data_IF_651197628105
#
_entry.id   IF_651197628105
#
_cell.length_a   1.000
_cell.length_b   1.000
_cell.length_c   1.000
_cell.angle_alpha   90.00
_cell.angle_beta   90.00
_cell.angle_gamma   90.00
#
_symmetry.space_group_name_H-M   'P 1'
#
loop_
_entity.id
_entity.type
_entity.pdbx_description
1 polymer ?
#
# COMPACT_ATOMS: atom_id res chain seq x y z
N UNK A 1 -48.39 -15.50 -19.74
CA UNK A 1 -48.08 -15.59 -21.23
C UNK A 1 -48.11 -13.99 -21.76
N UNK A 2 -46.73 -13.94 -22.37
CA UNK A 2 -46.32 -13.18 -23.45
C UNK A 2 -44.93 -13.15 -23.21
N UNK A 3 -44.25 -13.79 -24.59
CA UNK A 3 -42.87 -14.02 -24.97
C UNK A 3 -42.81 -12.59 -25.68
N UNK A 4 -41.66 -11.80 -25.44
CA UNK A 4 -41.12 -10.95 -26.65
C UNK A 4 -39.80 -11.34 -26.77
N UNK A 5 -39.40 -11.98 -27.51
CA UNK A 5 -38.18 -12.55 -28.49
C UNK A 5 -37.79 -11.23 -28.76
N UNK A 6 -36.75 -10.57 -28.37
CA UNK A 6 -35.74 -9.38 -29.48
C UNK A 6 -34.21 -9.80 -30.21
N UNK A 7 -34.25 -9.80 -31.36
CA UNK A 7 -33.94 -11.05 -32.39
C UNK A 7 -31.92 -10.19 -32.09
N UNK A 8 -31.21 -11.23 -32.44
CA UNK A 8 -29.98 -11.05 -32.33
C UNK A 8 -29.01 -10.19 -33.67
N UNK A 9 -28.22 -9.60 -33.49
CA UNK A 9 -27.57 -8.81 -34.77
C UNK A 9 -26.09 -9.32 -34.21
N UNK A 10 -25.99 -10.01 -34.78
CA UNK A 10 -24.46 -10.49 -35.44
C UNK A 10 -23.59 -9.71 -36.27
N UNK A 11 -22.17 -9.31 -35.90
CA UNK A 11 -21.28 -8.53 -36.52
C UNK A 11 -20.25 -8.85 -37.09
N UNK A 12 -19.74 -8.89 -38.14
CA UNK A 12 -18.28 -9.72 -38.38
C UNK A 12 -17.17 -9.24 -38.26
N UNK A 13 -15.83 -9.31 -38.19
CA UNK A 13 -14.76 -9.40 -38.69
C UNK A 13 -13.89 -8.24 -39.24
N UNK A 14 -12.83 -8.00 -39.21
CA UNK A 14 -11.72 -7.40 -39.70
C UNK A 14 -10.52 -8.32 -38.96
N UNK A 15 -9.85 -8.72 -39.29
CA UNK A 15 -8.64 -8.58 -39.09
C UNK A 15 -7.15 -7.81 -39.46
N UNK A 16 -6.69 -6.86 -38.48
CA UNK A 16 -4.94 -6.25 -39.04
C UNK A 16 -3.83 -7.27 -38.51
N UNK A 17 -3.48 -7.95 -38.64
CA UNK A 17 -2.17 -8.11 -38.54
C UNK A 17 -0.94 -7.18 -39.03
N UNK A 18 -0.20 -6.90 -38.63
CA UNK A 18 1.33 -5.85 -39.09
C UNK A 18 2.42 -6.62 -37.84
N UNK A 19 2.85 -7.87 -38.31
CA UNK A 19 4.27 -8.45 -38.07
C UNK A 19 4.96 -7.68 -38.74
N UNK A 20 6.25 -6.98 -38.44
CA UNK A 20 7.20 -6.65 -39.15
C UNK A 20 8.40 -6.52 -37.95
N UNK A 21 8.96 -7.87 -38.20
CA UNK A 21 10.56 -7.97 -38.17
C UNK A 21 11.27 -7.06 -38.70
N UNK A 22 12.33 -6.40 -37.63
CA UNK A 22 13.08 -5.68 -38.20
C UNK A 22 14.70 -6.56 -37.51
N UNK A 23 15.17 -7.87 -37.59
CA UNK A 23 16.51 -8.17 -37.50
C UNK A 23 17.61 -7.01 -38.24
N UNK A 24 18.49 -6.41 -37.74
CA UNK A 24 19.72 -5.72 -38.06
C UNK A 24 21.14 -6.47 -36.88
N UNK A 25 22.22 -6.37 -37.46
CA UNK A 25 23.08 -7.12 -36.96
C UNK A 25 24.36 -6.74 -35.70
N UNK A 26 25.02 -7.59 -35.03
CA UNK A 26 26.29 -7.46 -33.88
C UNK A 26 27.18 -7.02 -34.96
N UNK A 27 27.70 -6.18 -34.13
CA UNK A 27 29.22 -4.76 -34.82
C UNK A 27 29.95 -5.29 -33.18
N UNK A 28 30.48 -6.36 -32.75
CA UNK A 28 31.80 -6.76 -32.16
C UNK A 28 32.82 -6.04 -33.30
N UNK A 29 33.18 -4.90 -32.68
CA UNK A 29 34.68 -3.78 -32.88
C UNK A 29 35.21 -3.99 -31.44
N UNK A 30 35.96 -4.88 -30.80
CA UNK A 30 37.10 -5.31 -30.03
C UNK A 30 38.41 -4.62 -30.83
N UNK A 31 39.46 -3.62 -30.19
CA UNK A 31 40.54 -3.24 -30.27
C UNK A 31 40.99 -2.73 -29.08
N UNK A 32 42.05 -3.27 -28.83
CA UNK A 32 42.73 -3.18 -27.19
C UNK A 32 43.97 -2.29 -27.54
N UNK A 33 45.08 -2.06 -27.04
CA UNK A 33 45.32 -0.76 -26.08
C UNK A 33 46.37 -0.40 -26.95
N UNK A 34 47.00 1.11 -26.18
CA UNK A 34 48.41 1.91 -26.18
C UNK A 34 48.40 2.79 -25.08
N UNK A 35 49.72 2.30 -24.13
CA UNK A 35 49.88 2.71 -23.33
C UNK A 35 50.81 3.89 -23.21
N UNK A 36 51.57 5.00 -22.53
CA UNK A 36 52.71 5.31 -22.31
C UNK A 36 52.48 7.36 -22.43
N UNK A 37 52.99 8.23 -21.68
CA UNK A 37 53.84 7.98 -20.49
C UNK A 37 54.06 9.32 -19.84
N UNK A 38 54.07 9.36 -18.43
CA UNK A 38 54.49 10.08 -17.34
C UNK A 38 54.89 11.69 -17.34
N UNK A 39 54.48 12.45 -16.63
CA UNK A 39 55.65 13.21 -16.33
C UNK A 39 54.79 14.66 -15.23
N UNK A 40 55.25 14.52 -14.04
CA UNK A 40 55.20 15.43 -13.32
C UNK A 40 54.32 16.55 -12.67
N UNK A 41 54.55 16.66 -11.20
CA UNK A 41 53.44 17.55 -10.69
C UNK A 41 54.00 19.07 -10.64
N UNK A 42 53.45 19.99 -10.17
CA UNK A 42 53.90 20.71 -8.90
C UNK A 42 53.29 20.81 -7.78
N UNK A 43 53.44 21.08 -6.56
CA UNK A 43 53.03 20.59 -5.27
C UNK A 43 52.35 22.36 -4.99
N UNK A 44 51.81 22.36 -3.90
CA UNK A 44 51.28 23.48 -3.64
C UNK A 44 49.44 23.60 -3.36
N UNK A 45 47.95 23.03 -2.73
CA UNK A 45 48.47 23.94 -0.99
C UNK A 45 47.47 23.39 -0.27
N UNK A 46 47.88 22.86 1.10
CA UNK A 46 46.95 22.32 1.88
C UNK A 46 46.02 23.47 2.10
N UNK A 47 44.55 23.03 1.95
CA UNK A 47 43.24 23.48 2.26
C UNK A 47 43.04 22.74 3.30
N UNK A 48 43.50 22.05 4.51
CA UNK A 48 42.84 21.92 5.72
C UNK A 48 41.50 22.64 6.06
N UNK A 49 40.27 22.71 5.31
CA UNK A 49 39.25 23.25 6.01
C UNK A 49 37.73 21.93 5.57
N UNK A 50 37.95 22.16 7.27
CA UNK A 50 36.29 21.77 7.66
C UNK A 50 35.15 20.85 6.96
N UNK A 51 35.64 19.90 7.10
CA UNK A 51 34.25 18.75 8.03
C UNK A 51 33.31 19.44 8.69
N UNK A 52 32.98 20.44 8.34
CA UNK A 52 32.16 20.98 9.15
C UNK A 52 30.59 20.71 8.00
N UNK A 53 29.64 20.08 7.89
CA UNK A 53 28.29 19.98 8.48
C UNK A 53 28.06 18.37 8.60
N UNK A 54 28.88 17.07 8.90
CA UNK A 54 27.94 16.08 9.25
C UNK A 54 27.65 15.62 10.38
N UNK A 55 27.98 16.97 11.30
CA UNK A 55 26.87 16.95 12.99
C UNK A 55 25.72 17.16 12.91
N UNK A 56 24.78 17.01 12.30
CA UNK A 56 23.01 16.46 11.93
C UNK A 56 23.25 15.43 12.06
N UNK A 57 23.70 14.30 12.94
CA UNK A 57 23.07 13.14 12.87
C UNK A 57 21.94 13.05 13.52
N UNK A 58 21.28 12.83 12.39
CA UNK A 58 19.96 11.95 12.38
C UNK A 58 19.13 11.63 13.53
N UNK A 59 18.39 12.93 13.38
CA UNK A 59 17.33 11.75 14.65
C UNK A 59 16.77 11.24 13.83
N UNK A 60 16.83 10.09 13.78
CA UNK A 60 15.83 8.99 13.79
C UNK A 60 14.59 8.94 13.80
N UNK A 61 13.49 9.73 12.90
CA UNK A 61 12.51 9.62 12.81
C UNK A 61 11.84 8.77 12.85
N UNK A 62 11.20 7.99 13.92
CA UNK A 62 9.81 7.07 13.42
C UNK A 62 9.13 7.60 12.78
N UNK A 63 8.78 7.35 11.57
CA UNK A 63 8.30 7.36 10.56
C UNK A 63 6.90 7.11 11.28
N UNK A 64 5.80 7.75 11.15
CA UNK A 64 4.13 7.33 11.70
C UNK A 64 3.57 6.70 10.56
N UNK A 65 2.69 5.61 11.01
CA UNK A 65 1.97 5.23 10.33
C UNK A 65 -0.02 5.64 9.81
N UNK A 66 -0.20 5.45 8.84
CA UNK A 66 -1.85 5.86 8.61
C UNK A 66 -1.73 4.84 7.84
N UNK A 67 -3.24 4.64 7.69
CA UNK A 67 -4.20 3.42 7.31
C UNK A 67 -5.32 4.60 6.05
N UNK A 68 -5.04 4.06 4.85
CA UNK A 68 -5.65 5.04 3.54
C UNK A 68 -6.74 3.74 2.73
N UNK A 69 -7.67 4.50 1.79
CA UNK A 69 -8.03 3.90 1.45
C UNK A 69 -7.68 2.82 0.03
N UNK A 70 -6.99 3.34 -0.51
CA UNK A 70 -6.09 2.83 -1.63
C UNK A 70 -4.47 2.66 -0.79
N UNK A 71 -4.39 1.94 0.39
CA UNK A 71 -3.15 1.40 1.10
C UNK A 71 -2.89 1.85 2.76
N UNK A 72 -1.66 1.94 2.30
CA UNK A 72 -0.96 2.39 3.81
C UNK A 72 -0.25 4.15 3.21
N UNK A 73 -0.20 5.07 4.46
CA UNK A 73 0.77 6.15 4.19
C UNK A 73 1.69 6.24 5.23
N UNK A 74 3.30 6.63 4.69
CA UNK A 74 3.84 6.66 6.37
C UNK A 74 4.12 8.00 6.07
N UNK A 75 4.61 8.50 7.66
CA UNK A 75 4.56 9.95 7.64
C UNK A 75 5.85 10.50 8.30
N UNK A 76 6.55 11.53 7.75
CA UNK A 76 7.82 11.94 8.67
C UNK A 76 7.20 13.01 9.57
N UNK A 77 7.16 13.00 10.86
CA UNK A 77 6.53 13.71 11.75
C UNK A 77 7.22 15.15 11.90
N UNK A 78 8.68 15.00 11.34
CA UNK A 78 9.57 16.38 11.71
C UNK A 78 9.26 17.11 10.64
N UNK A 79 8.96 16.97 9.32
CA UNK A 79 9.11 17.77 7.89
C UNK A 79 7.75 17.52 7.01
N UNK A 80 6.65 16.32 7.54
CA UNK A 80 5.50 16.39 6.74
C UNK A 80 5.48 15.40 5.60
N UNK A 81 6.68 15.18 5.18
CA UNK A 81 6.62 14.72 3.78
C UNK A 81 6.12 13.20 4.07
N UNK A 82 5.37 12.69 3.08
CA UNK A 82 4.79 11.30 3.02
C UNK A 82 4.99 10.43 1.77
N UNK A 83 4.96 9.25 2.29
CA UNK A 83 5.01 8.03 1.20
C UNK A 83 4.35 6.95 1.43
N UNK A 84 3.40 6.95 0.39
CA UNK A 84 2.64 6.21 0.22
C UNK A 84 2.96 4.47 -0.54
N UNK A 85 2.44 3.17 0.12
CA UNK A 85 2.29 1.86 0.02
C UNK A 85 0.91 1.75 -0.64
N UNK A 86 0.67 2.00 -1.89
CA UNK A 86 -0.27 1.62 -2.42
C UNK A 86 -0.81 -0.09 -2.45
N UNK A 87 -2.15 -0.43 -2.83
CA UNK A 87 -2.27 -1.83 -3.17
C UNK A 87 -1.56 -1.79 -4.15
N UNK A 88 -0.95 -3.13 -4.97
CA UNK A 88 -0.61 -3.34 -5.69
C UNK A 88 1.20 -3.58 -5.38
N UNK A 89 1.83 -2.94 -4.09
CA UNK A 89 2.87 -2.95 -4.07
C UNK A 89 3.43 -4.28 -3.86
N UNK A 90 4.87 -4.63 -3.82
CA UNK A 90 5.37 -5.94 -3.47
C UNK A 90 5.63 -5.81 -2.08
N UNK A 91 4.91 -7.32 -1.96
CA UNK A 91 4.74 -7.85 -0.36
C UNK A 91 5.86 -7.42 0.87
N UNK A 92 7.17 -8.02 -0.07
CA UNK A 92 8.75 -7.67 0.65
C UNK A 92 8.79 -6.70 1.09
N UNK A 93 8.65 -5.64 0.13
CA UNK A 93 8.68 -4.10 -0.25
C UNK A 93 7.74 -3.50 1.23
N UNK A 94 6.64 -3.92 1.43
CA UNK A 94 5.59 -3.49 2.44
C UNK A 94 5.90 -3.54 3.79
N UNK A 95 6.70 -5.30 4.07
CA UNK A 95 6.84 -5.85 5.38
C UNK A 95 8.20 -5.42 5.73
N UNK A 96 9.40 -4.96 4.40
CA UNK A 96 10.37 -4.64 5.18
C UNK A 96 10.45 -2.67 5.44
N UNK A 97 9.04 -2.58 4.91
CA UNK A 97 8.99 -0.77 5.24
C UNK A 97 8.29 -0.69 6.70
N UNK A 98 7.33 -1.97 6.53
CA UNK A 98 6.50 -2.18 7.95
C UNK A 98 7.76 -2.28 9.07
N UNK A 99 8.47 -3.03 9.16
CA UNK A 99 9.05 -3.95 10.10
C UNK A 99 10.05 -2.58 11.13
N UNK A 100 10.61 -1.92 10.08
CA UNK A 100 10.83 -0.38 10.97
C UNK A 100 10.20 0.33 11.20
N UNK A 101 8.89 0.19 11.58
CA UNK A 101 7.87 1.39 11.59
C UNK A 101 6.99 0.68 12.52
N UNK A 102 6.36 -0.84 12.66
CA UNK A 102 5.30 -1.17 13.86
C UNK A 102 6.02 -2.30 14.45
N UNK A 103 7.45 -3.04 13.88
CA UNK A 103 8.20 -4.08 14.14
C UNK A 103 7.87 -4.82 13.65
N UNK A 104 8.71 -5.95 13.50
CA UNK A 104 8.33 -7.58 12.74
C UNK A 104 6.85 -8.38 12.90
N UNK A 105 6.15 -8.63 11.88
CA UNK A 105 4.95 -9.46 12.47
C UNK A 105 4.91 -10.60 13.25
N UNK A 106 4.16 -10.20 14.47
CA UNK A 106 3.66 -11.09 15.38
C UNK A 106 3.12 -12.37 14.46
N UNK A 107 2.68 -12.54 13.71
CA UNK A 107 1.87 -13.55 13.22
C UNK A 107 2.14 -13.52 11.72
N UNK A 108 2.52 -14.61 11.10
CA UNK A 108 2.16 -15.04 9.58
C UNK A 108 1.54 -16.11 8.93
N UNK A 109 0.70 -16.04 8.31
CA UNK A 109 -0.14 -17.27 8.03
C UNK A 109 -0.77 -17.16 6.90
N UNK A 110 -0.63 -18.56 6.00
CA UNK A 110 -1.66 -18.57 4.61
C UNK A 110 -3.04 -19.14 4.87
N UNK A 111 -4.10 -18.07 4.11
CA UNK A 111 -5.33 -18.96 4.15
C UNK A 111 -5.87 -19.02 3.20
N UNK A 112 -6.26 -20.38 2.89
CA UNK A 112 -6.62 -20.91 1.57
C UNK A 112 -8.02 -20.82 1.66
N UNK A 113 -8.93 -20.42 2.78
CA UNK A 113 -10.45 -20.37 2.80
C UNK A 113 -11.04 -19.23 2.15
N UNK A 114 -10.22 -18.27 2.48
CA UNK A 114 -11.08 -16.50 1.99
C UNK A 114 -12.04 -16.54 0.78
N UNK A 115 -13.36 -15.97 1.03
CA UNK A 115 -13.70 -15.92 -0.26
C UNK A 115 -13.37 -14.95 -1.13
N UNK A 116 -12.33 -14.20 -1.38
CA UNK A 116 -11.51 -13.92 -2.13
C UNK A 116 -10.39 -14.69 -2.81
N UNK A 117 -10.24 -15.81 -2.71
CA UNK A 117 -8.69 -16.63 -2.70
C UNK A 117 -7.96 -16.64 -1.94
N UNK A 118 -7.16 -17.68 -1.73
CA UNK A 118 -6.33 -17.86 -0.82
C UNK A 118 -5.30 -16.72 -1.01
N UNK A 119 -4.81 -16.13 0.67
CA UNK A 119 -4.38 -15.16 0.66
C UNK A 119 -3.48 -14.93 1.82
N UNK A 120 -2.08 -14.63 1.94
CA UNK A 120 -1.22 -14.45 2.66
C UNK A 120 -1.45 -13.24 3.82
N UNK A 121 -1.27 -13.65 5.02
CA UNK A 121 -1.97 -12.58 6.48
C UNK A 121 -0.53 -12.56 6.78
N UNK A 122 -0.35 -11.20 7.10
CA UNK A 122 0.73 -10.74 8.34
C UNK A 122 -0.03 -9.68 9.72
N UNK A 123 0.08 -10.30 10.73
CA UNK A 123 -0.03 -9.14 11.45
C UNK A 123 0.60 -8.65 12.70
N UNK A 124 0.60 -7.72 13.07
CA UNK A 124 1.81 -6.37 13.82
C UNK A 124 1.00 -6.48 15.18
N UNK A 125 2.22 -6.13 16.07
CA UNK A 125 1.67 -6.16 17.22
C UNK A 125 0.20 -4.62 17.54
N UNK A 126 0.47 -3.76 16.84
CA UNK A 126 -0.43 -2.45 16.68
C UNK A 126 -1.75 -2.56 16.73
N UNK A 127 -1.85 -4.13 15.63
CA UNK A 127 -3.31 -3.90 15.61
C UNK A 127 -3.27 -4.99 13.96
N UNK A 128 -2.61 -3.94 13.06
CA UNK A 128 -2.76 -4.05 11.56
C UNK A 128 -2.61 -5.31 11.62
N UNK A 129 -3.33 -5.64 10.12
CA UNK A 129 -3.25 -7.07 9.89
C UNK A 129 -2.90 -6.75 8.22
N UNK A 130 -2.25 -7.33 7.63
CA UNK A 130 -2.03 -7.25 5.89
C UNK A 130 -2.76 -8.07 5.48
N UNK A 131 -3.13 -8.03 4.37
CA UNK A 131 -3.64 -8.96 3.32
C UNK A 131 -2.68 -9.34 1.60
N UNK A 132 -2.77 -9.98 1.76
CA UNK A 132 -1.81 -10.56 0.73
C UNK A 132 -2.01 -11.24 -0.53
N UNK A 133 -2.02 -11.45 -1.98
CA UNK A 133 -1.85 -12.62 -3.19
C UNK A 133 -1.44 -12.19 -3.93
N UNK A 134 -0.59 -13.50 -4.07
CA UNK A 134 0.42 -13.64 -5.20
C UNK A 134 1.26 -12.61 -4.96
N UNK A 135 2.14 -12.70 -3.83
CA UNK A 135 3.53 -11.46 -3.43
C UNK A 135 3.14 -10.45 -3.53
N UNK A 136 1.31 -9.55 -3.51
CA UNK A 136 1.15 -8.47 -3.83
C UNK A 136 0.49 -7.92 -2.65
N UNK A 137 0.51 -6.27 -2.37
CA UNK A 137 -0.44 -6.19 -1.19
C UNK A 137 -1.63 -6.17 -1.56
N UNK A 138 -2.75 -6.68 -0.88
CA UNK A 138 -4.04 -6.31 -1.67
C UNK A 138 -5.07 -5.79 -0.34
N UNK A 139 -4.37 -5.91 0.64
CA UNK A 139 -5.75 -5.10 1.96
C UNK A 139 -5.14 -4.68 3.39
N UNK A 140 -5.91 -4.46 4.03
CA UNK A 140 -5.13 -4.24 5.17
C UNK A 140 -6.77 -4.28 6.09
N UNK A 141 -6.47 -4.73 7.36
CA UNK A 141 -8.02 -4.68 8.27
C UNK A 141 -7.29 -4.40 9.50
N UNK A 142 -8.09 -3.40 10.62
CA UNK A 142 -7.85 -2.95 11.78
C UNK A 142 -8.86 -3.97 12.71
N UNK A 143 -8.85 -5.14 13.35
CA UNK A 143 -9.84 -5.68 14.30
C UNK A 143 -9.78 -4.72 15.31
N UNK A 144 -11.05 -5.04 16.24
CA UNK A 144 -11.48 -4.25 17.67
C UNK A 144 -10.33 -4.59 18.41
N UNK A 145 -10.14 -3.34 19.45
CA UNK A 145 -9.36 -3.21 20.56
C UNK A 145 -7.83 -3.23 20.67
N UNK A 146 -7.02 -3.34 19.51
CA UNK A 146 -6.00 -3.52 19.63
C UNK A 146 -5.08 -2.64 19.33
N UNK A 147 -5.62 -1.40 17.85
CA UNK A 147 -4.68 -0.66 17.88
C UNK A 147 -5.45 1.09 17.51
N UNK A 148 -4.37 1.97 17.91
CA UNK A 148 -4.72 3.20 17.56
C UNK A 148 -4.36 3.62 15.88
N UNK A 149 -4.18 3.21 15.16
CA UNK A 149 -4.35 3.33 13.82
C UNK A 149 -4.97 4.11 13.13
N UNK A 150 -4.68 5.51 12.69
CA UNK A 150 -6.14 6.09 11.81
C UNK A 150 -5.53 6.66 10.63
N UNK A 151 -6.74 7.03 9.64
CA UNK A 151 -7.22 7.84 8.81
C UNK A 151 -6.06 9.00 8.61
N UNK A 152 -5.22 10.12 8.15
CA UNK A 152 -4.95 10.95 7.69
C UNK A 152 -6.09 12.26 8.65
N UNK A 153 -7.08 12.37 8.18
CA UNK A 153 -8.24 12.63 8.78
C UNK A 153 -8.53 12.26 10.53
N UNK A 154 -7.78 11.75 10.83
CA UNK A 154 -7.85 11.09 12.37
C UNK A 154 -9.40 9.97 13.03
N UNK A 155 -9.78 9.65 11.42
CA UNK A 155 -10.95 8.32 11.91
C UNK A 155 -10.07 6.88 12.07
N UNK A 156 -10.20 6.49 13.34
CA UNK A 156 -9.74 5.01 13.30
C UNK A 156 -10.54 4.14 14.40
N UNK A 157 -10.44 2.79 15.12
CA UNK A 157 -10.67 2.36 15.99
C UNK A 157 -11.71 3.21 16.92
N UNK A 158 -13.19 2.91 17.32
CA UNK A 158 -13.35 4.14 18.39
C UNK A 158 -13.78 5.06 17.93
N UNK A 159 -13.88 5.87 16.70
CA UNK A 159 -14.63 6.70 16.30
C UNK A 159 -15.96 6.66 15.97
N UNK A 160 -16.85 8.00 16.19
CA UNK A 160 -18.40 8.25 16.56
C UNK A 160 -18.54 8.03 14.68
N UNK A 161 -19.81 7.66 14.51
CA UNK A 161 -20.22 7.86 13.26
C UNK A 161 -20.25 9.36 12.85
N UNK A 162 -20.70 9.72 13.56
CA UNK A 162 -20.49 11.56 13.39
C UNK A 162 -19.01 11.96 12.98
N UNK A 163 -18.04 11.97 13.68
CA UNK A 163 -16.97 11.47 13.01
C UNK A 163 -16.74 11.39 11.82
N UNK A 164 -16.85 10.14 11.71
CA UNK A 164 -16.50 9.40 10.04
C UNK A 164 -17.39 10.05 8.93
N UNK A 165 -18.55 10.50 9.42
CA UNK A 165 -19.85 11.22 8.41
C UNK A 165 -19.29 12.71 8.34
N UNK A 166 -18.13 13.54 9.22
CA UNK A 166 -17.25 14.64 8.84
C UNK A 166 -16.28 14.51 8.29
N UNK A 167 -15.39 13.45 8.15
CA UNK A 167 -14.09 13.20 7.24
C UNK A 167 -14.64 12.61 5.92
N UNK A 168 -15.87 11.93 5.80
CA UNK A 168 -15.86 10.57 4.49
C UNK A 168 -18.01 11.09 4.35
N UNK A 169 -17.64 11.20 3.30
CA UNK A 169 -19.39 10.64 2.43
C UNK A 169 -19.09 8.94 3.23
N UNK A 170 -20.25 9.01 3.80
CA UNK A 170 -20.55 7.52 4.20
C UNK A 170 -21.82 6.99 3.78
N UNK A 171 -22.30 5.42 3.20
CA UNK A 171 -22.95 4.84 3.02
C UNK A 171 -23.31 3.87 3.84
N UNK A 172 -24.74 3.27 4.74
CA UNK A 172 -24.42 2.29 5.91
C UNK A 172 -25.54 1.21 5.01
N UNK A 173 -24.69 0.06 5.74
CA UNK A 173 -25.85 -1.14 5.16
C UNK A 173 -25.67 -2.01 6.67
N UNK A 174 -26.67 -2.85 6.95
CA UNK A 174 -27.19 -3.80 7.00
C UNK A 174 -26.57 -5.57 6.70
N UNK A 175 -25.77 -5.84 7.64
CA UNK A 175 -25.25 -7.60 6.84
C UNK A 175 -25.07 -8.60 7.84
N UNK A 176 -24.81 -9.82 7.74
CA UNK A 176 -24.43 -10.72 8.56
C UNK A 176 -23.47 -10.47 9.71
N UNK A 177 -23.02 -9.35 9.61
CA UNK A 177 -21.95 -8.59 10.35
C UNK A 177 -22.37 -7.63 11.22
N UNK A 178 -23.39 -7.45 10.85
CA UNK A 178 -24.39 -6.31 11.97
C UNK A 178 -24.66 -4.96 11.08
N UNK A 179 -23.92 -3.94 11.41
CA UNK A 179 -24.12 -2.33 10.83
C UNK A 179 -22.89 -2.31 10.34
N UNK A 180 -22.78 -2.21 9.05
CA UNK A 180 -21.90 -1.75 7.76
C UNK A 180 -21.21 -0.06 7.42
N UNK A 181 -20.75 0.23 7.25
CA UNK A 181 -20.45 1.39 6.52
C UNK A 181 -19.43 0.74 5.29
N UNK A 182 -19.50 1.64 4.04
CA UNK A 182 -18.40 2.56 3.69
C UNK A 182 -18.25 3.78 3.18
N UNK A 183 -16.80 4.12 2.98
CA UNK A 183 -16.23 5.40 3.15
C UNK A 183 -15.23 5.66 1.64
N UNK A 184 -15.47 6.08 1.11
CA UNK A 184 -14.89 5.31 -0.63
C UNK A 184 -14.41 3.91 -0.55
N UNK A 185 -13.24 3.39 -0.33
CA UNK A 185 -12.62 2.26 -0.89
C UNK A 185 -12.49 1.42 0.61
N UNK A 186 -12.95 2.31 1.71
CA UNK A 186 -12.86 1.40 3.30
C UNK A 186 -14.01 1.20 3.35
N UNK A 187 -14.06 0.49 4.29
CA UNK A 187 -15.56 -0.05 5.06
C UNK A 187 -15.26 -0.95 6.45
N UNK A 188 -15.99 -0.61 7.16
CA UNK A 188 -16.06 -0.86 8.45
C UNK A 188 -17.26 -1.55 9.38
N UNK A 189 -17.16 -1.67 10.57
CA UNK A 189 -17.94 -2.32 11.31
C UNK A 189 -18.64 -1.19 12.57
N UNK A 190 -20.01 -1.13 12.59
CA UNK A 190 -20.08 0.07 13.91
C UNK A 190 -21.04 -0.83 14.96
N UNK A 191 -20.28 -0.61 16.31
CA UNK A 191 -20.59 -0.84 17.42
C UNK A 191 -22.05 -0.13 17.86
N UNK A 192 -22.84 -0.62 18.57
CA UNK A 192 -23.80 0.98 18.96
C UNK A 192 -25.21 1.58 18.22
N UNK A 193 -25.76 2.70 18.36
CA UNK A 193 -26.49 2.83 17.92
C UNK A 193 -26.77 4.09 17.31
N UNK A 194 -27.39 5.08 16.26
CA UNK A 194 -27.04 6.45 15.66
C UNK A 194 -26.07 6.95 15.61
N UNK A 195 -25.50 8.30 15.78
CA UNK A 195 -25.01 8.97 15.74
C UNK A 195 -23.06 8.71 16.56
N UNK A 196 -23.43 8.07 17.43
CA UNK A 196 -22.36 8.08 18.79
C UNK A 196 -22.05 6.04 18.54
N UNK A 197 -22.68 5.92 17.69
CA UNK A 197 -22.12 4.04 16.68
C UNK A 197 -20.42 4.08 16.54
N UNK A 198 -19.85 3.49 17.01
CA UNK A 198 -18.33 3.52 17.25
C UNK A 198 -17.68 2.33 16.70
N UNK A 199 -16.73 2.85 15.27
CA UNK A 199 -16.30 1.83 14.51
C UNK A 199 -15.42 0.99 15.19
N UNK A 200 -15.75 -0.74 15.41
CA UNK A 200 -15.34 -1.87 15.88
C UNK A 200 -14.45 -2.54 14.81
N UNK A 201 -14.21 -2.34 13.49
CA UNK A 201 -13.49 -2.50 12.42
C UNK A 201 -13.48 -2.15 11.54
N UNK A 202 -12.31 -1.38 11.04
CA UNK A 202 -12.05 -1.01 9.69
C UNK A 202 -11.10 -1.71 8.98
N UNK A 203 -10.94 -1.40 7.56
CA UNK A 203 -10.40 -2.21 6.43
C UNK A 203 -10.46 -1.51 4.99
N UNK A 204 -9.79 -1.85 4.32
CA UNK A 204 -9.89 -1.58 2.65
C UNK A 204 -8.95 -2.64 2.11
N UNK A 205 -8.96 -2.45 0.65
CA UNK A 205 -8.73 -3.18 -0.07
C UNK A 205 -9.79 -4.62 -0.29
N UNK A 206 -8.82 -5.80 -0.58
CA UNK A 206 -9.27 -6.96 -0.68
C UNK A 206 -8.78 -7.94 0.68
N UNK A 207 -9.84 -8.31 1.59
CA UNK A 207 -9.36 -8.52 3.05
C UNK A 207 -9.99 -10.17 3.35
N UNK A 208 -9.78 -10.66 4.26
CA UNK A 208 -10.64 -11.88 4.39
C UNK A 208 -11.60 -12.07 5.13
N UNK A 209 -12.64 -10.87 4.99
CA UNK A 209 -13.80 -11.39 5.67
C UNK A 209 -15.23 -11.85 5.05
N UNK A 210 -15.08 -13.03 6.14
CA UNK A 210 -16.30 -14.02 5.80
C UNK A 210 -17.58 -13.51 6.12
N UNK A 211 -18.38 -14.17 5.52
CA UNK A 211 -19.72 -13.63 5.70
C UNK A 211 -20.83 -14.40 5.63
#
# INVERSE_FOLDING_TARGET
MRVTVVALLAGPMLLAACNSSTRMPNSEQSATPDANVESAMPAGVAANSTAENSTVATLASKLLLNIAPDGLTLVDPQNGHSRQLPFGTAQDVVLSALSQIAGEPVKQERNGECPAGAMDIAQFANGLRLSFQNATFVGWTVPNDTGKLTTAAGVGIGSTLNMLKSAYDVRLSTSSLGQEFRAGDMAGLLGGSGSDARITTLWAGTTCIFR
#
